data_IF_832171142671
#
_entry.id   IF_832171142671
#
_cell.length_a   1.000
_cell.length_b   1.000
_cell.length_c   1.000
_cell.angle_alpha   90.00
_cell.angle_beta   90.00
_cell.angle_gamma   90.00
#
_symmetry.space_group_name_H-M   'P 1'
#
loop_
_entity.id
_entity.type
_entity.pdbx_description
1 polymer ?
#
# COMPACT_ATOMS: atom_id res chain seq x y z
N UNK A 1 20.38 -19.24 6.24
CA UNK A 1 20.24 -17.82 6.87
C UNK A 1 20.06 -16.84 5.41
N UNK A 2 18.59 -16.52 4.97
CA UNK A 2 18.31 -15.64 3.94
C UNK A 2 18.77 -14.48 4.13
N UNK A 3 19.93 -14.10 2.68
CA UNK A 3 20.41 -13.27 2.73
C UNK A 3 19.04 -11.77 2.66
N UNK A 4 19.30 -10.38 3.43
CA UNK A 4 18.42 -9.55 3.30
C UNK A 4 18.41 -8.48 2.16
N UNK A 5 19.28 -8.73 1.58
CA UNK A 5 19.16 -7.89 -0.01
C UNK A 5 18.33 -9.08 -1.21
N UNK A 6 18.60 -10.30 -0.49
CA UNK A 6 18.00 -11.46 -1.66
C UNK A 6 15.94 -10.67 -1.11
N UNK A 7 15.87 -11.06 0.18
CA UNK A 7 14.43 -10.34 0.56
C UNK A 7 13.93 -9.16 -0.05
N UNK A 8 14.50 -8.04 0.26
CA UNK A 8 14.44 -6.84 -0.41
C UNK A 8 13.98 -6.93 -2.02
N UNK A 9 15.07 -7.65 -2.69
CA UNK A 9 14.89 -7.74 -4.15
C UNK A 9 13.66 -8.65 -4.95
N UNK A 10 13.30 -9.63 -3.71
CA UNK A 10 11.85 -9.94 -3.71
C UNK A 10 10.91 -9.26 -3.13
N UNK A 11 11.04 -8.83 -2.26
CA UNK A 11 9.37 -7.73 -2.14
C UNK A 11 9.49 -6.54 -2.97
N UNK A 12 10.33 -5.69 -3.56
CA UNK A 12 10.73 -5.07 -4.35
C UNK A 12 10.16 -5.36 -5.72
N UNK A 13 10.15 -7.09 -6.36
CA UNK A 13 9.85 -7.39 -7.51
C UNK A 13 8.30 -7.77 -7.42
N UNK A 14 7.59 -7.57 -6.06
CA UNK A 14 6.59 -8.35 -5.47
C UNK A 14 5.83 -7.13 -5.84
N UNK A 15 5.83 -5.64 -5.27
CA UNK A 15 5.73 -4.59 -5.23
C UNK A 15 5.38 -3.87 -6.75
N UNK A 16 6.45 -4.24 -7.46
CA UNK A 16 6.42 -3.58 -8.93
C UNK A 16 5.14 -4.80 -9.61
N UNK A 17 5.29 -6.00 -9.22
CA UNK A 17 3.92 -6.97 -10.33
C UNK A 17 3.07 -6.49 -9.37
N UNK A 18 2.58 -6.11 -8.31
CA UNK A 18 1.16 -5.37 -7.41
C UNK A 18 0.89 -4.19 -8.15
N UNK A 19 1.67 -3.39 -8.60
CA UNK A 19 1.43 -2.27 -9.55
C UNK A 19 1.07 -2.57 -11.06
N UNK A 20 1.61 -3.23 -11.69
CA UNK A 20 1.64 -3.70 -13.37
C UNK A 20 0.75 -5.29 -13.55
N UNK A 21 0.65 -5.97 -13.01
CA UNK A 21 -0.31 -6.97 -13.22
C UNK A 21 -1.98 -6.60 -13.17
N UNK A 22 -2.62 -6.66 -14.44
CA UNK A 22 -3.72 -6.37 -15.07
C UNK A 22 -4.61 -8.03 -15.09
N UNK A 23 -4.80 -8.39 -13.82
CA UNK A 23 -5.04 -10.49 -14.52
C UNK A 23 -6.38 -11.01 -13.68
N UNK A 24 -6.94 -10.24 -12.95
CA UNK A 24 -8.35 -10.46 -12.34
C UNK A 24 -9.41 -9.99 -13.52
N UNK A 25 -9.85 -10.98 -14.17
CA UNK A 25 -11.58 -10.80 -14.91
C UNK A 25 -12.11 -11.09 -14.42
N UNK A 26 -13.52 -10.37 -14.74
CA UNK A 26 -14.89 -11.41 -14.62
C UNK A 26 -15.66 -11.03 -16.08
N UNK A 27 -16.67 -11.91 -15.58
CA UNK A 27 -17.93 -12.25 -16.61
C UNK A 27 -18.54 -11.32 -16.51
N UNK A 28 -18.92 -10.52 -18.35
CA UNK A 28 -20.03 -9.51 -18.37
C UNK A 28 -21.34 -9.76 -17.67
N UNK A 29 -22.10 -8.70 -17.42
CA UNK A 29 -23.60 -9.19 -17.06
C UNK A 29 -24.18 -9.52 -18.14
N UNK A 30 -24.13 -9.40 -19.23
CA UNK A 30 -24.88 -9.82 -20.41
C UNK A 30 -24.24 -10.87 -21.12
N UNK A 31 -25.03 -11.92 -21.14
CA UNK A 31 -24.51 -13.15 -21.95
C UNK A 31 -24.36 -13.02 -23.22
N UNK A 32 -23.04 -13.41 -23.51
CA UNK A 32 -22.38 -13.16 -24.72
C UNK A 32 -21.38 -11.99 -24.83
N UNK A 33 -21.17 -11.53 -23.66
CA UNK A 33 -20.18 -10.41 -23.94
C UNK A 33 -18.83 -10.71 -22.83
N UNK A 34 -17.72 -9.80 -23.31
CA UNK A 34 -16.89 -9.88 -23.07
C UNK A 34 -15.99 -9.73 -21.47
N UNK A 35 -15.00 -10.67 -21.54
CA UNK A 35 -14.15 -10.84 -19.86
C UNK A 35 -13.70 -8.89 -19.99
N UNK A 36 -14.15 -8.90 -18.53
CA UNK A 36 -13.89 -6.93 -18.29
C UNK A 36 -12.72 -7.33 -16.91
N UNK A 37 -11.17 -6.01 -17.06
CA UNK A 37 -10.70 -6.34 -15.83
C UNK A 37 -11.86 -6.08 -14.85
N UNK A 38 -11.38 -6.47 -13.49
CA UNK A 38 -11.48 -6.63 -12.11
C UNK A 38 -10.76 -5.50 -11.53
N UNK A 39 -11.46 -4.20 -11.67
CA UNK A 39 -9.98 -3.06 -11.39
C UNK A 39 -10.06 -3.21 -9.34
N UNK A 40 -10.86 -3.71 -8.72
CA UNK A 40 -10.27 -4.16 -7.17
C UNK A 40 -9.42 -4.65 -7.03
N UNK A 41 -8.83 -5.58 -7.69
CA UNK A 41 -8.01 -6.42 -7.20
C UNK A 41 -6.42 -5.79 -7.61
N UNK A 42 -6.39 -4.60 -8.13
CA UNK A 42 -5.32 -3.65 -7.61
C UNK A 42 -5.40 -3.65 -5.96
N UNK A 43 -5.89 -3.17 -5.79
CA UNK A 43 -6.14 -2.82 -4.21
C UNK A 43 -5.48 -3.91 -3.43
N UNK A 44 -6.11 -5.12 -3.85
CA UNK A 44 -6.03 -6.40 -3.43
C UNK A 44 -4.49 -7.15 -3.58
N UNK A 45 -3.77 -6.77 -4.37
CA UNK A 45 -2.24 -6.87 -4.71
C UNK A 45 -1.37 -6.14 -3.96
N UNK A 46 -2.12 -4.51 -4.27
CA UNK A 46 -1.43 -3.52 -3.42
C UNK A 46 -1.28 -3.54 -1.94
N UNK A 47 -2.16 -4.16 -1.38
CA UNK A 47 -2.23 -4.77 0.15
C UNK A 47 -1.36 -6.05 0.52
N UNK A 48 -1.51 -7.08 -0.51
CA UNK A 48 -0.63 -8.33 -0.08
C UNK A 48 0.69 -7.77 -0.16
N UNK A 49 1.14 -7.50 -1.11
CA UNK A 49 2.39 -6.55 -0.98
C UNK A 49 2.93 -5.51 0.04
N UNK A 50 1.79 -4.58 0.21
CA UNK A 50 2.03 -4.11 1.56
C UNK A 50 2.74 -4.76 3.11
N UNK A 51 1.47 -5.90 3.07
CA UNK A 51 1.65 -7.13 3.93
C UNK A 51 2.76 -7.41 4.30
N UNK A 52 3.60 -8.00 3.12
CA UNK A 52 4.54 -8.57 2.91
C UNK A 52 5.44 -7.56 2.98
N UNK A 53 5.64 -5.92 3.26
CA UNK A 53 6.58 -5.34 3.87
C UNK A 53 6.66 -5.35 5.10
N UNK A 54 5.46 -4.70 5.54
CA UNK A 54 5.52 -4.14 6.99
C UNK A 54 5.52 -5.65 8.24
N UNK A 55 5.25 -6.64 7.60
CA UNK A 55 5.69 -7.66 8.36
C UNK A 55 7.42 -8.28 9.22
N UNK A 56 8.12 -7.00 8.86
CA UNK A 56 9.17 -7.56 8.97
C UNK A 56 9.66 -5.95 10.02
N UNK A 57 10.17 -6.33 10.67
CA UNK A 57 11.20 -5.34 11.43
C UNK A 57 12.20 -4.72 11.13
N UNK A 58 12.45 -3.71 10.08
CA UNK A 58 12.82 -3.00 9.10
C UNK A 58 14.18 -2.43 10.14
N UNK A 59 13.93 -1.89 11.57
CA UNK A 59 14.82 -1.39 11.89
C UNK A 59 16.28 -2.15 12.40
N UNK A 60 15.94 -3.61 12.99
CA UNK A 60 16.34 -4.62 13.58
C UNK A 60 17.00 -5.32 11.85
N UNK A 61 16.16 -5.37 10.91
CA UNK A 61 16.77 -6.34 10.24
C UNK A 61 17.73 -5.51 9.04
N UNK A 62 17.85 -4.22 8.96
CA UNK A 62 19.06 -3.52 8.70
C UNK A 62 20.12 -3.18 10.03
N UNK A 63 19.91 -3.45 10.63
CA UNK A 63 21.21 -3.82 11.62
C UNK A 63 21.83 -4.86 11.70
N UNK A 64 20.94 -5.88 12.20
CA UNK A 64 21.98 -7.19 11.56
C UNK A 64 21.71 -7.43 10.32
N UNK A 65 21.57 -7.41 9.30
CA UNK A 65 21.96 -7.62 7.90
C UNK A 65 21.01 -8.77 7.32
N UNK A 66 19.96 -9.00 8.28
CA UNK A 66 19.45 -10.43 8.04
C UNK A 66 17.51 -9.79 7.80
N UNK A 67 17.09 -10.40 7.40
CA UNK A 67 15.43 -9.85 7.55
C UNK A 67 14.66 -10.92 8.36
N UNK A 68 14.40 -9.81 9.49
CA UNK A 68 13.89 -9.94 11.24
C UNK A 68 12.50 -10.05 10.30
N UNK A 69 11.76 -10.84 11.19
CA UNK A 69 10.49 -10.54 11.27
C UNK A 69 9.81 -10.07 12.67
N UNK A 70 8.56 -9.50 12.89
CA UNK A 70 8.62 -9.48 14.29
C UNK A 70 7.84 -10.82 14.77
N UNK A 71 8.38 -10.79 15.99
CA UNK A 71 7.72 -12.15 17.05
C UNK A 71 6.62 -12.78 16.49
N UNK A 72 6.98 -13.92 17.20
CA UNK A 72 5.83 -15.02 17.22
C UNK A 72 4.36 -13.85 18.06
N UNK A 73 3.40 -14.83 17.06
CA UNK A 73 2.49 -13.95 18.06
C UNK A 73 1.28 -14.44 19.37
N UNK A 74 2.35 -15.30 19.58
CA UNK A 74 2.90 -16.20 20.94
C UNK A 74 3.50 -15.36 22.32
N UNK A 75 4.52 -14.37 21.48
CA UNK A 75 5.63 -13.68 22.47
C UNK A 75 4.24 -12.92 22.93
N UNK A 76 4.28 -12.17 23.95
CA UNK A 76 3.73 -10.82 24.36
C UNK A 76 4.18 -9.38 24.31
N UNK A 77 5.18 -9.31 23.59
CA UNK A 77 5.64 -8.33 22.58
C UNK A 77 5.27 -8.22 21.31
N UNK A 78 4.34 -9.49 20.68
CA UNK A 78 4.38 -9.19 19.28
C UNK A 78 3.52 -7.76 18.94
N UNK A 79 3.74 -7.02 18.53
CA UNK A 79 3.40 -5.31 18.23
C UNK A 79 2.05 -5.84 17.00
N UNK A 80 1.20 -5.00 17.45
CA UNK A 80 -0.20 -5.57 16.83
C UNK A 80 0.07 -4.92 15.04
N UNK A 81 -0.80 -5.36 14.58
CA UNK A 81 -0.62 -4.64 12.83
C UNK A 81 -0.57 -3.42 12.66
N UNK A 82 -1.40 -2.46 13.34
CA UNK A 82 -1.46 -1.07 13.50
C UNK A 82 0.29 -0.43 13.57
N UNK A 83 0.35 -0.90 14.57
CA UNK A 83 1.66 -0.27 14.98
C UNK A 83 3.26 -1.04 14.51
N UNK A 84 2.69 -2.30 13.54
CA UNK A 84 3.94 -2.21 12.15
C UNK A 84 3.72 -1.70 11.22
N UNK A 85 2.31 -1.24 10.74
CA UNK A 85 1.98 -0.29 9.89
C UNK A 85 2.68 1.21 10.05
N UNK A 86 2.09 1.41 11.44
CA UNK A 86 3.01 2.49 11.56
C UNK A 86 4.57 2.59 11.82
N UNK A 87 5.16 1.75 12.00
CA UNK A 87 6.72 0.99 12.06
C UNK A 87 7.18 1.78 10.69
N UNK A 88 6.43 1.11 9.58
CA UNK A 88 7.05 1.14 8.35
C UNK A 88 7.50 2.45 7.95
N UNK A 89 5.98 3.34 8.09
CA UNK A 89 5.85 4.60 7.92
C UNK A 89 6.97 5.31 8.58
N UNK A 90 7.30 4.84 9.79
CA UNK A 90 8.41 6.12 10.75
C UNK A 90 9.50 5.79 10.06
N UNK A 91 10.12 4.57 9.87
CA UNK A 91 11.23 4.39 9.77
C UNK A 91 11.48 5.01 7.69
N UNK A 92 10.30 4.88 7.24
CA UNK A 92 10.58 5.82 5.91
C UNK A 92 10.79 7.17 5.81
N UNK A 93 9.88 7.74 6.69
CA UNK A 93 10.28 9.33 7.35
C UNK A 93 11.61 9.21 7.88
N UNK A 94 11.95 8.74 9.21
CA UNK A 94 13.16 8.71 9.15
C UNK A 94 14.22 8.74 8.62
N UNK A 95 14.35 7.75 7.87
CA UNK A 95 15.52 7.51 6.57
C UNK A 95 15.52 8.72 5.28
N UNK A 96 14.46 9.24 5.43
CA UNK A 96 14.35 10.19 4.43
C UNK A 96 14.44 11.21 5.10
N UNK A 97 14.29 11.57 5.97
CA UNK A 97 14.21 13.35 6.82
C UNK A 97 13.30 13.85 6.35
N UNK A 98 14.07 14.88 5.90
CA UNK A 98 13.50 16.24 5.27
C UNK A 98 12.80 15.78 3.57
N UNK A 99 13.37 14.94 2.96
CA UNK A 99 13.29 14.63 1.54
C UNK A 99 11.87 13.37 1.86
N UNK A 100 11.32 13.13 2.44
CA UNK A 100 10.31 12.46 2.81
C UNK A 100 8.93 12.49 2.23
N UNK A 101 8.45 13.82 2.86
CA UNK A 101 7.28 14.39 2.13
C UNK A 101 7.43 14.58 0.32
N UNK A 102 8.21 15.24 0.20
CA UNK A 102 8.31 15.90 -1.35
C UNK A 102 8.53 14.34 -2.14
N UNK A 103 9.27 13.32 -1.73
CA UNK A 103 9.24 12.03 -2.31
C UNK A 103 8.09 11.28 -2.78
N UNK A 104 7.26 11.63 -1.06
CA UNK A 104 5.53 10.47 -1.41
C UNK A 104 4.76 11.11 -2.00
N UNK A 105 4.66 12.77 -1.70
CA UNK A 105 3.66 13.69 -2.69
C UNK A 105 3.95 13.19 -4.23
N UNK A 106 5.59 13.12 -5.04
CA UNK A 106 6.05 13.13 -6.07
C UNK A 106 5.26 11.47 -6.06
N UNK A 107 5.25 10.40 -5.89
CA UNK A 107 5.17 8.69 -5.84
C UNK A 107 3.47 9.03 -6.26
N UNK A 108 2.77 9.86 -4.99
CA UNK A 108 0.92 9.88 -4.45
C UNK A 108 0.67 10.41 -5.74
N UNK A 109 1.22 11.62 -6.53
CA UNK A 109 0.46 12.11 -8.08
C UNK A 109 0.78 11.15 -9.11
N UNK A 110 2.02 10.60 -9.45
CA UNK A 110 2.29 9.08 -10.28
C UNK A 110 1.22 7.74 -10.27
N UNK A 111 1.16 7.68 -8.76
CA UNK A 111 0.19 6.53 -9.08
C UNK A 111 -0.71 6.86 -9.08
N UNK A 112 -1.53 7.96 -8.93
CA UNK A 112 -2.82 8.39 -9.49
C UNK A 112 -3.04 8.77 -10.43
N UNK A 113 -1.86 9.35 -11.30
CA UNK A 113 -1.96 9.42 -12.89
C UNK A 113 -2.31 8.07 -13.40
N UNK A 114 -1.33 6.94 -12.65
CA UNK A 114 -1.29 5.68 -13.69
C UNK A 114 -2.89 4.93 -13.43
N UNK A 115 -3.56 5.29 -12.36
CA UNK A 115 -4.74 4.69 -12.22
C UNK A 115 -5.70 5.76 -13.03
N UNK A 116 -5.36 6.74 -13.80
CA UNK A 116 -6.55 7.74 -14.14
C UNK A 116 -7.46 8.29 -13.59
N UNK A 117 -6.62 8.74 -12.37
CA UNK A 117 -7.98 8.76 -11.41
C UNK A 117 -7.86 10.82 -11.57
N UNK A 118 -8.27 11.64 -11.44
CA UNK A 118 -8.30 12.90 -12.17
C UNK A 118 -8.86 13.73 -11.03
N UNK A 119 -9.47 13.02 -10.26
CA UNK A 119 -10.50 14.30 -8.97
C UNK A 119 -10.17 13.13 -7.74
N UNK A 120 -9.20 13.09 -7.08
CA UNK A 120 -9.18 12.09 -5.88
C UNK A 120 -10.08 12.50 -4.69
N UNK A 121 -9.61 13.84 -4.26
CA UNK A 121 -10.88 14.54 -3.18
C UNK A 121 -12.03 14.21 -3.37
N UNK A 122 -13.12 14.76 -4.48
CA UNK A 122 -14.13 14.36 -5.14
C UNK A 122 -14.46 12.76 -4.67
N UNK A 123 -13.45 12.10 -4.98
CA UNK A 123 -14.22 10.71 -4.96
C UNK A 123 -14.30 10.30 -3.74
N UNK A 124 -13.53 10.73 -2.72
CA UNK A 124 -13.64 10.76 -1.12
C UNK A 124 -14.56 11.38 -0.38
N UNK A 125 -15.43 12.21 -0.93
CA UNK A 125 -16.52 13.06 -0.34
C UNK A 125 -17.73 11.67 -0.44
N UNK A 126 -17.86 11.11 -1.15
CA UNK A 126 -18.77 10.13 -0.82
C UNK A 126 -18.97 8.67 -0.58
N UNK A 127 -17.56 8.64 1.23
CA UNK A 127 -17.36 7.62 1.64
C UNK A 127 -18.68 7.73 2.48
N UNK A 128 -19.69 6.65 2.22
CA UNK A 128 -21.08 6.43 2.60
C UNK A 128 -21.02 5.62 4.17
N UNK A 129 -21.34 5.87 5.32
CA UNK A 129 -21.60 5.32 6.29
C UNK A 129 -22.11 3.62 6.11
N UNK A 130 -21.51 3.04 7.02
CA UNK A 130 -21.70 1.60 7.11
C UNK A 130 -22.22 1.39 8.69
N UNK A 131 -22.87 -0.08 8.79
CA UNK A 131 -23.13 -0.54 10.30
C UNK A 131 -21.45 -0.46 10.95
N UNK A 132 -20.72 -0.03 11.35
CA UNK A 132 -19.31 -0.01 11.76
C UNK A 132 -19.57 0.44 13.12
N UNK A 133 -18.22 -0.02 13.59
CA UNK A 133 -18.03 0.54 15.24
C UNK A 133 -17.45 1.77 15.32
N UNK A 134 -17.81 2.54 16.42
CA UNK A 134 -17.59 3.99 16.46
C UNK A 134 -16.46 4.16 16.34
N UNK A 135 -15.06 3.04 16.05
CA UNK A 135 -13.92 3.56 16.04
C UNK A 135 -13.72 3.62 14.42
N UNK A 136 -14.09 2.73 13.79
CA UNK A 136 -14.21 2.56 12.05
C UNK A 136 -14.83 3.63 11.55
N UNK A 137 -15.71 4.24 12.23
CA UNK A 137 -16.70 5.80 11.78
C UNK A 137 -15.70 7.02 11.87
N UNK A 138 -14.86 7.08 13.49
CA UNK A 138 -13.85 7.90 13.20
C UNK A 138 -12.99 7.33 12.39
N UNK A 139 -12.61 6.99 11.80
CA UNK A 139 -11.03 6.50 11.07
C UNK A 139 -11.58 7.31 9.74
N UNK A 140 -13.17 6.94 9.23
CA UNK A 140 -13.45 7.32 7.90
C UNK A 140 -13.89 8.56 7.72
N UNK A 141 -14.26 8.76 8.86
CA UNK A 141 -14.78 10.63 8.48
C UNK A 141 -13.36 11.48 8.70
N UNK A 142 -12.49 11.18 9.10
CA UNK A 142 -11.32 11.67 9.12
C UNK A 142 -10.06 11.21 8.11
N UNK A 143 -10.59 10.32 7.35
CA UNK A 143 -9.77 9.81 5.91
C UNK A 143 -9.96 10.72 4.92
N UNK A 144 -10.55 11.78 4.28
CA UNK A 144 -10.72 12.54 3.18
C UNK A 144 -10.25 13.89 3.91
N UNK A 145 -9.56 14.11 5.06
CA UNK A 145 -8.95 15.62 5.64
C UNK A 145 -7.46 14.98 5.55
N UNK A 146 -7.13 13.80 6.24
CA UNK A 146 -5.78 13.36 5.86
C UNK A 146 -5.32 13.10 4.56
N UNK A 147 -6.02 12.10 3.82
CA UNK A 147 -5.74 11.91 2.12
C UNK A 147 -5.65 13.28 1.39
N UNK A 148 -6.43 14.33 2.13
CA UNK A 148 -6.56 16.13 1.83
C UNK A 148 -5.05 16.77 2.00
N UNK A 149 -4.36 16.58 2.93
CA UNK A 149 -3.27 17.23 3.80
C UNK A 149 -2.39 16.51 2.74
N UNK A 150 -2.27 15.12 2.85
CA UNK A 150 -0.93 14.58 2.00
C UNK A 150 -1.09 14.42 0.65
N UNK A 151 -2.10 15.15 -0.01
CA UNK A 151 -2.36 15.43 -1.26
C UNK A 151 -2.32 17.17 -1.91
N UNK A 152 -2.21 17.68 -0.81
CA UNK A 152 -2.57 18.89 -1.70
C UNK A 152 -1.79 20.08 -0.50
N UNK A 153 -1.05 19.45 0.73
CA UNK A 153 -0.34 20.52 1.32
C UNK A 153 0.92 21.07 0.97
N UNK A 154 0.88 22.16 0.38
CA UNK A 154 2.56 22.70 -0.32
C UNK A 154 3.28 22.34 0.72
N UNK A 155 3.09 22.87 2.02
CA UNK A 155 4.52 22.46 3.00
C UNK A 155 3.82 21.37 4.12
N UNK A 156 3.78 20.55 3.50
CA UNK A 156 3.38 18.59 4.12
C UNK A 156 4.60 18.65 4.99
N UNK A 157 5.02 18.82 5.89
CA UNK A 157 5.87 18.44 7.25
C UNK A 157 5.85 16.50 7.50
N UNK A 158 7.65 16.30 7.94
CA UNK A 158 7.42 15.27 8.14
C UNK A 158 6.40 14.58 9.06
N UNK A 159 6.04 14.81 10.27
CA UNK A 159 4.98 14.88 11.44
C UNK A 159 3.64 14.75 10.24
N UNK A 160 3.53 15.54 9.60
CA UNK A 160 2.09 15.91 8.99
C UNK A 160 2.04 15.03 7.87
N UNK A 161 3.26 14.23 7.53
CA UNK A 161 3.03 12.94 6.78
C UNK A 161 2.90 11.97 7.36
N UNK A 162 3.60 11.87 8.81
CA UNK A 162 3.83 10.88 9.70
C UNK A 162 2.13 10.55 10.05
N UNK A 163 1.76 11.58 10.78
CA UNK A 163 0.09 11.37 10.92
C UNK A 163 -0.91 11.28 10.23
N UNK A 164 -0.73 11.93 9.24
CA UNK A 164 -1.76 11.74 8.16
C UNK A 164 -1.84 10.02 7.40
N UNK A 165 -0.52 10.12 7.13
CA UNK A 165 -0.78 8.64 6.58
C UNK A 165 -1.00 7.36 7.55
N UNK A 166 -0.23 7.45 8.43
CA UNK A 166 -0.60 6.55 9.60
C UNK A 166 -2.32 6.27 9.32
N UNK A 167 -2.69 7.63 9.63
CA UNK A 167 -4.00 7.88 9.72
C UNK A 167 -4.94 7.21 8.87
N UNK A 168 -4.66 7.59 7.48
CA UNK A 168 -4.81 6.95 6.45
C UNK A 168 -4.93 5.30 5.89
N UNK A 169 -4.11 4.89 6.24
CA UNK A 169 -3.68 3.06 6.40
C UNK A 169 -4.74 2.71 7.85
N UNK A 170 -4.83 2.99 8.66
CA UNK A 170 -5.42 2.29 9.82
C UNK A 170 -7.03 2.56 9.15
N UNK A 171 -7.61 3.39 8.41
CA UNK A 171 -9.07 3.26 7.50
C UNK A 171 -8.86 2.44 6.26
N UNK A 172 -7.54 2.20 5.97
CA UNK A 172 -7.51 1.25 4.82
C UNK A 172 -7.47 0.01 4.98
N UNK A 173 -7.03 -0.57 6.21
CA UNK A 173 -6.76 -1.07 7.03
C UNK A 173 -7.89 -1.97 7.35
N UNK A 174 -9.06 -1.14 7.84
CA UNK A 174 -10.09 -1.55 8.08
C UNK A 174 -11.05 -1.60 7.15
N UNK A 175 -11.19 -0.93 5.83
CA UNK A 175 -11.41 -1.42 4.17
C UNK A 175 -11.16 -2.96 3.91
N UNK A 176 -9.85 -3.13 4.10
CA UNK A 176 -9.18 -4.72 3.91
C UNK A 176 -9.99 -5.46 4.54
N UNK A 177 -10.05 -5.09 5.94
CA UNK A 177 -11.09 -6.19 6.82
C UNK A 177 -12.46 -6.66 6.25
N UNK A 178 -12.65 -6.09 6.01
CA UNK A 178 -14.11 -5.39 5.20
C UNK A 178 -14.75 -6.42 3.19
N UNK A 179 -13.27 -5.91 2.99
CA UNK A 179 -13.04 -6.65 1.45
C UNK A 179 -12.48 -7.91 1.75
N UNK A 180 -11.54 -8.54 2.46
CA UNK A 180 -11.08 -10.15 2.38
C UNK A 180 -11.81 -11.11 3.98
N UNK A 181 -13.06 -10.56 4.10
CA UNK A 181 -13.62 -10.80 5.62
C UNK A 181 -15.09 -10.99 4.41
N UNK A 182 -15.42 -10.54 3.83
CA UNK A 182 -16.56 -11.11 2.96
C UNK A 182 -17.86 -10.23 3.38
N UNK A 183 -17.73 -8.95 4.11
CA UNK A 183 -18.58 -8.45 4.58
C UNK A 183 -19.30 -7.40 3.26
N UNK A 184 -18.73 -7.45 2.21
CA UNK A 184 -19.05 -6.98 1.15
C UNK A 184 -19.17 -7.95 -0.35
N UNK A 185 -20.36 -7.96 -0.95
CA UNK A 185 -20.70 -8.95 -2.11
C UNK A 185 -19.60 -8.69 -2.95
N UNK A 186 -19.75 -9.55 -4.36
CA UNK A 186 -19.15 -9.10 -5.43
C UNK A 186 -19.63 -7.61 -6.04
N UNK A 187 -21.23 -8.00 -6.05
CA UNK A 187 -22.36 -6.89 -6.27
C UNK A 187 -21.60 -5.45 -6.17
N UNK A 188 -21.57 -5.44 -4.04
CA UNK A 188 -21.27 -3.94 -3.93
C UNK A 188 -19.67 -3.55 -4.06
N UNK A 189 -18.75 -4.52 -4.72
CA UNK A 189 -17.68 -3.97 -5.54
C UNK A 189 -17.17 -3.77 -6.87
N UNK A 190 -18.99 -3.97 -7.22
CA UNK A 190 -19.43 -2.95 -8.82
C UNK A 190 -19.64 -2.36 -8.73
N UNK A 191 -19.89 -1.27 -7.77
CA UNK A 191 -19.96 0.18 -7.63
C UNK A 191 -18.76 1.06 -8.58
N UNK A 192 -19.39 1.70 -9.12
CA UNK A 192 -18.02 2.63 -10.27
C UNK A 192 -17.34 3.82 -9.37
N UNK A 193 -18.06 4.12 -7.96
CA UNK A 193 -17.11 5.42 -7.18
C UNK A 193 -16.70 3.95 -6.15
N UNK A 194 -17.26 3.18 -5.27
CA UNK A 194 -16.09 2.17 -4.91
C UNK A 194 -15.11 1.75 -5.31
N UNK A 195 -15.23 1.56 -6.48
CA UNK A 195 -13.80 0.96 -7.70
C UNK A 195 -12.57 2.31 -7.75
N UNK A 196 -13.53 3.44 -7.57
CA UNK A 196 -12.36 4.59 -7.97
C UNK A 196 -11.55 4.45 -6.64
N UNK A 197 -12.53 5.03 -5.60
CA UNK A 197 -12.10 4.99 -3.90
C UNK A 197 -10.85 3.61 -3.87
N UNK A 198 -11.16 2.30 -4.04
CA UNK A 198 -10.37 1.21 -4.05
C UNK A 198 -9.04 1.49 -4.33
N UNK A 199 -9.12 2.08 -6.16
CA UNK A 199 -7.84 2.45 -6.90
C UNK A 199 -7.06 3.82 -6.08
N UNK A 200 -7.95 4.41 -5.39
CA UNK A 200 -6.81 5.66 -4.37
C UNK A 200 -6.74 4.93 -3.33
N UNK A 201 -7.24 4.31 -2.29
CA UNK A 201 -6.51 3.40 -1.64
C UNK A 201 -5.14 2.62 -1.82
N UNK A 202 -4.98 2.03 -3.44
CA UNK A 202 -4.18 1.12 -3.47
C UNK A 202 -3.12 2.38 -3.84
N UNK A 203 -3.22 3.53 -4.43
CA UNK A 203 -2.58 4.26 -4.82
C UNK A 203 -1.28 4.71 -3.40
N UNK A 204 -2.43 4.98 -2.32
CA UNK A 204 -1.70 5.29 -1.27
C UNK A 204 -0.34 4.45 -0.67
N UNK A 205 -1.62 2.90 -0.56
CA UNK A 205 -0.73 2.20 -0.06
C UNK A 205 0.83 2.11 -0.96
N UNK A 206 0.40 1.90 -2.58
CA UNK A 206 2.07 1.39 -3.34
C UNK A 206 2.86 2.78 -3.08
N UNK A 207 2.17 3.74 -2.61
CA UNK A 207 3.24 5.23 -2.49
C UNK A 207 4.15 4.98 -1.41
N UNK A 208 3.20 4.14 -0.31
CA UNK A 208 4.25 3.79 0.85
C UNK A 208 5.43 3.36 0.64
N UNK A 209 4.96 2.16 -0.07
CA UNK A 209 5.68 0.67 -0.51
C UNK A 209 7.04 1.24 -1.63
N UNK A 210 6.77 1.95 -2.50
CA UNK A 210 7.68 3.11 -3.23
C UNK A 210 8.88 3.89 -2.14
N UNK A 211 8.19 4.52 -1.25
CA UNK A 211 8.71 5.59 -0.39
C UNK A 211 9.60 4.56 0.32
N UNK A 212 9.12 3.32 1.29
CA UNK A 212 9.98 2.48 1.97
C UNK A 212 11.28 2.17 0.98
N UNK A 213 10.73 1.21 -0.16
CA UNK A 213 12.39 1.26 -1.02
C UNK A 213 12.92 2.43 -1.52
N UNK A 214 12.90 3.59 -1.44
CA UNK A 214 13.46 4.67 -1.41
C UNK A 214 14.60 4.98 0.11
N UNK A 215 13.60 4.83 1.08
CA UNK A 215 14.02 5.01 2.43
C UNK A 215 15.40 3.46 2.76
N UNK A 216 15.37 2.45 2.09
CA UNK A 216 15.98 1.01 1.91
C UNK A 216 17.33 1.57 1.26
N UNK A 217 17.11 2.39 -0.01
CA UNK A 217 18.21 2.11 -1.10
C UNK A 217 19.14 3.53 -0.33
N UNK A 218 18.66 4.75 0.63
CA UNK A 218 19.49 5.37 1.63
C UNK A 218 20.41 4.97 2.58
N UNK A 219 19.72 3.76 3.24
CA UNK A 219 20.22 3.16 4.23
C UNK A 219 21.03 1.65 3.87
N UNK A 220 20.75 1.10 3.03
CA UNK A 220 21.68 0.34 2.68
C UNK A 220 22.42 -0.08 1.61
N UNK A 221 23.73 0.32 1.66
CA UNK A 221 24.93 0.38 0.82
C UNK A 221 24.90 -1.23 -0.37
N UNK A 222 25.32 -0.10 -1.32
CA UNK A 222 25.15 -1.57 -2.75
C UNK A 222 23.90 -2.24 -2.77
N UNK A 223 22.61 -1.86 -2.41
CA UNK A 223 21.28 -2.45 -2.54
C UNK A 223 20.78 -1.59 -3.35
N UNK A 224 19.87 -1.50 -4.56
CA UNK A 224 19.38 -1.06 -5.68
C UNK A 224 18.09 -1.18 -5.92
N UNK A 225 17.28 -0.52 -6.20
CA UNK A 225 16.04 -0.36 -6.57
C UNK A 225 15.89 -1.21 -7.96
N UNK A 226 16.75 -2.41 -8.35
CA UNK A 226 16.18 -3.11 -9.34
C UNK A 226 15.37 -4.20 -9.13
N UNK A 227 14.57 -4.52 -10.05
CA UNK A 227 13.73 -6.12 -10.16
C UNK A 227 14.46 -6.84 -10.03
N UNK A 228 14.14 -7.99 -9.73
CA UNK A 228 14.67 -9.07 -10.50
C UNK A 228 14.18 -9.23 -11.56
N UNK A 229 14.88 -9.73 -12.62
CA UNK A 229 14.36 -9.82 -14.08
C UNK A 229 14.25 -11.79 -13.96
N UNK A 230 13.05 -11.54 -13.76
CA UNK A 230 12.25 -12.90 -13.47
C UNK A 230 11.82 -13.33 -15.11
N UNK A 231 12.27 -12.47 -16.00
CA UNK A 231 12.24 -12.75 -17.38
C UNK A 231 13.26 -13.53 -18.15
N UNK A 232 14.95 -13.40 -17.44
CA UNK A 232 16.06 -13.64 -17.57
C UNK A 232 15.94 -15.25 -17.70
N UNK A 233 15.55 -15.96 -16.94
CA UNK A 233 15.03 -17.37 -16.22
C UNK A 233 14.14 -18.44 -17.13
N UNK A 234 13.40 -17.44 -17.66
CA UNK A 234 12.26 -18.19 -19.09
C UNK A 234 13.12 -17.96 -20.54
N UNK A 235 14.00 -17.30 -20.40
CA UNK A 235 15.03 -17.59 -22.36
C UNK A 235 15.75 -18.41 -22.01
N UNK A 236 16.30 -18.92 -20.99
CA UNK A 236 17.27 -20.23 -20.88
C UNK A 236 16.24 -21.62 -21.08
N UNK A 237 15.16 -21.27 -20.43
CA UNK A 237 14.02 -22.31 -20.70
C UNK A 237 13.45 -22.97 -21.89
N UNK A 238 13.83 -21.77 -22.95
CA UNK A 238 12.96 -21.69 -23.77
C UNK A 238 13.85 -22.55 -25.21
#
# INVERSE_FOLDING_TARGET
>A
MIDLKIELTKLFALHKASITLDHAVRESATPNLDWRLFRPSKFIYSYFAFNSIYSFDWEKSIELYSPMRWGSTEDENHPKEEDQIKAIVKFSCQSLGSQAPLQFIRILKGQLQNYKITKPIEALRDIRPSNESKRVKGLRNAFPGNFKTLFQSPDLTQDSLLSSLSGSLSYIQSVRNNVFHGSKTSIQMDDRRQQERLLIYAALVNSLCELFFCAIASVLPGWNCVPADFAKELEVAS
#
